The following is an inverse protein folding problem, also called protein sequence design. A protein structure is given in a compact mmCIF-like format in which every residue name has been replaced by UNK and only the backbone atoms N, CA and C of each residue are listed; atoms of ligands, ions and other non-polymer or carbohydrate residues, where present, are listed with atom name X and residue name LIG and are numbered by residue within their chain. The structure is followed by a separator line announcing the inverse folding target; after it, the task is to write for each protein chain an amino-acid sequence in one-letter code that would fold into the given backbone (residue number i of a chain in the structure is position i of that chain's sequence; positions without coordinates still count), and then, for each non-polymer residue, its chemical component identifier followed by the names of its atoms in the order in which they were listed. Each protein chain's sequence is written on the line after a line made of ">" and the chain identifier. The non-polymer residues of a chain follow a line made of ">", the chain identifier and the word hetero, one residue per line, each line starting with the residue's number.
data_IF_584386149463
#
_entry.id   IF_584386149463
#
_cell.length_a   1.000
_cell.length_b   1.000
_cell.length_c   1.000
_cell.angle_alpha   90.00
_cell.angle_beta   90.00
_cell.angle_gamma   90.00
#
_symmetry.space_group_name_H-M   'P 1'
#
loop_
_entity.id
_entity.type
_entity.pdbx_description
1 polymer ?
#
# COMPACT_ATOMS: atom_id res chain seq x y z
N UNK A 1 26.42 -62.18 29.49
CA UNK A 1 26.32 -61.41 28.91
C UNK A 1 24.71 -60.95 27.46
N UNK A 2 23.79 -60.32 28.23
CA UNK A 2 22.70 -60.24 27.13
C UNK A 2 22.93 -59.77 25.90
N UNK A 3 23.26 -60.19 24.80
CA UNK A 3 23.14 -60.04 23.23
C UNK A 3 21.77 -58.97 22.48
N UNK A 4 21.16 -57.80 22.65
CA UNK A 4 20.47 -57.28 22.53
C UNK A 4 20.07 -57.07 20.66
N UNK A 5 19.37 -57.73 20.30
CA UNK A 5 19.09 -57.68 18.57
C UNK A 5 18.30 -56.59 18.26
N UNK A 6 18.79 -55.44 17.85
CA UNK A 6 18.10 -54.40 17.49
C UNK A 6 17.43 -54.49 15.98
N UNK A 7 16.20 -54.37 15.71
CA UNK A 7 15.12 -54.24 14.27
C UNK A 7 15.31 -52.84 14.16
N UNK A 8 16.22 -52.38 12.76
CA UNK A 8 15.65 -51.20 12.26
C UNK A 8 15.20 -51.52 11.25
N UNK A 9 13.96 -50.75 11.47
CA UNK A 9 12.16 -50.56 10.66
C UNK A 9 12.75 -49.45 9.76
N UNK A 10 13.34 -49.91 8.75
CA UNK A 10 13.40 -48.34 7.19
C UNK A 10 11.94 -48.37 7.58
N UNK A 11 11.34 -46.72 7.44
CA UNK A 11 10.26 -46.52 7.14
C UNK A 11 10.08 -45.57 5.86
N UNK A 12 10.29 -46.33 4.62
CA UNK A 12 9.79 -45.42 3.10
C UNK A 12 8.92 -44.62 3.83
N UNK A 13 9.00 -43.11 3.80
CA UNK A 13 7.90 -42.16 3.58
C UNK A 13 7.73 -41.81 2.24
N UNK A 14 6.81 -42.21 1.26
CA UNK A 14 6.19 -42.09 0.39
C UNK A 14 5.54 -40.99 0.25
N UNK A 15 6.20 -39.86 0.03
CA UNK A 15 5.74 -38.48 -0.29
C UNK A 15 4.79 -38.31 -1.31
N UNK A 16 3.38 -38.65 -0.75
CA UNK A 16 2.32 -38.38 -1.52
C UNK A 16 2.39 -36.38 -1.70
N UNK A 17 2.46 -36.41 -3.38
CA UNK A 17 2.05 -35.37 -3.49
C UNK A 17 0.82 -35.12 -2.91
N UNK A 18 -0.14 -34.15 -2.17
CA UNK A 18 -0.92 -33.73 -1.81
C UNK A 18 -1.50 -32.81 -3.38
N UNK A 19 -2.73 -33.22 -3.91
CA UNK A 19 -3.46 -32.73 -4.71
C UNK A 19 -3.54 -31.41 -4.83
N UNK A 20 -2.82 -30.70 -5.79
CA UNK A 20 -3.71 -29.01 -5.55
C UNK A 20 -4.47 -28.67 -5.40
N UNK A 21 -5.07 -27.90 -4.08
CA UNK A 21 -6.22 -27.68 -4.44
C UNK A 21 -6.66 -26.57 -5.86
N UNK A 22 -7.73 -26.86 -5.88
CA UNK A 22 -8.13 -26.41 -7.14
C UNK A 22 -9.38 -25.07 -6.76
N UNK A 23 -8.82 -24.09 -7.14
CA UNK A 23 -9.62 -22.54 -6.01
C UNK A 23 -10.31 -21.80 -7.22
N UNK A 24 -10.51 -22.17 -8.58
CA UNK A 24 -10.88 -21.31 -9.38
C UNK A 24 -12.59 -21.33 -9.10
N UNK A 25 -13.49 -22.51 -8.34
CA UNK A 25 -14.52 -21.91 -8.17
C UNK A 25 -15.13 -21.38 -7.15
N UNK A 26 -13.66 -20.70 -6.29
CA UNK A 26 -14.11 -19.90 -4.84
C UNK A 26 -14.14 -18.67 -5.34
N UNK A 27 -15.40 -17.80 -4.85
CA UNK A 27 -15.90 -16.75 -5.19
C UNK A 27 -15.00 -15.68 -4.64
N UNK A 28 -15.05 -14.39 -5.50
CA UNK A 28 -13.72 -13.28 -4.83
C UNK A 28 -14.56 -12.77 -3.53
N UNK A 29 -13.84 -12.35 -2.64
CA UNK A 29 -14.37 -11.42 -1.82
C UNK A 29 -14.82 -10.65 -1.72
N UNK A 30 -16.03 -10.29 -1.04
CA UNK A 30 -16.85 -8.98 -1.27
C UNK A 30 -15.80 -7.97 0.17
N UNK A 31 -16.42 -6.45 -0.14
CA UNK A 31 -15.71 -5.39 0.58
C UNK A 31 -16.26 -5.86 2.48
N UNK A 32 -17.07 -6.50 2.55
CA UNK A 32 -18.26 -6.79 3.62
C UNK A 32 -16.90 -8.38 4.70
N UNK A 33 -16.81 -8.79 3.33
CA UNK A 33 -16.09 -9.92 4.02
C UNK A 33 -14.49 -9.32 4.26
N UNK A 34 -13.64 -8.88 3.16
CA UNK A 34 -12.18 -8.74 3.62
C UNK A 34 -12.03 -7.20 3.03
N UNK A 35 -12.51 -6.38 4.53
CA UNK A 35 -12.07 -4.63 4.35
C UNK A 35 -10.85 -4.48 3.48
N UNK A 36 -9.82 -4.91 3.98
CA UNK A 36 -8.31 -4.85 3.61
C UNK A 36 -7.45 -5.95 3.99
N UNK A 37 -6.60 -5.80 2.88
CA UNK A 37 -5.01 -6.61 3.74
C UNK A 37 -3.56 -5.73 3.39
N UNK A 38 -3.11 -5.60 4.40
CA UNK A 38 -1.89 -4.33 4.15
C UNK A 38 -0.82 -5.55 4.87
N UNK A 39 0.07 -4.71 4.11
CA UNK A 39 0.85 -3.82 3.38
C UNK A 39 -0.36 -4.61 1.46
N UNK A 40 -0.63 -3.42 0.95
CA UNK A 40 -1.26 -3.41 -0.49
C UNK A 40 -0.92 -4.63 -1.39
N UNK A 41 0.60 -4.48 -1.35
CA UNK A 41 1.05 -5.06 -2.34
C UNK A 41 2.72 -5.80 -1.45
N UNK A 42 3.12 -6.74 -2.19
CA UNK A 42 4.76 -7.07 -1.81
C UNK A 42 5.90 -6.79 -2.95
N UNK A 43 7.17 -7.34 -2.62
CA UNK A 43 8.02 -7.55 -3.37
C UNK A 43 9.30 -8.79 -3.20
N UNK A 44 9.67 -9.75 -4.27
CA UNK A 44 10.63 -10.39 -3.71
C UNK A 44 12.16 -10.09 -3.78
N UNK A 45 12.71 -10.75 -2.82
CA UNK A 45 14.34 -10.20 -2.53
C UNK A 45 14.37 -9.38 -1.37
N UNK A 46 12.95 -9.30 -0.96
CA UNK A 46 13.08 -8.13 0.91
C UNK A 46 14.13 -8.75 1.71
N UNK A 47 14.51 -7.54 2.32
CA UNK A 47 15.20 -8.32 3.65
C UNK A 47 14.60 -8.27 4.98
N UNK A 48 13.02 -7.69 5.00
CA UNK A 48 12.25 -7.46 6.03
C UNK A 48 11.51 -9.01 5.99
N UNK A 49 11.24 -9.83 6.29
CA UNK A 49 10.06 -10.82 6.56
C UNK A 49 8.93 -9.73 6.12
N UNK A 50 7.97 -10.51 5.30
CA UNK A 50 5.93 -10.11 5.01
C UNK A 50 5.21 -11.03 6.42
N UNK A 51 4.79 -9.62 7.50
CA UNK A 51 3.67 -10.00 8.08
C UNK A 51 2.42 -9.44 7.13
N UNK A 52 1.09 -10.00 6.64
CA UNK A 52 0.22 -9.57 6.26
C UNK A 52 -0.93 -9.35 7.27
N UNK A 53 -1.48 -7.90 7.25
CA UNK A 53 -2.62 -7.26 8.52
C UNK A 53 -4.03 -7.70 7.43
N UNK A 54 -4.55 -8.58 8.07
CA UNK A 54 -6.36 -8.66 7.43
C UNK A 54 -7.36 -8.44 8.01
N UNK A 55 -7.67 -7.15 7.58
CA UNK A 55 -9.12 -6.77 8.30
C UNK A 55 -10.82 -7.43 7.40
N UNK A 56 -11.67 -7.96 8.00
CA UNK A 56 -12.75 -8.27 8.03
C UNK A 56 -13.77 -8.70 9.12
N UNK A 57 -14.80 -8.73 9.24
CA UNK A 57 -15.79 -9.40 10.53
C UNK A 57 -15.69 -10.72 10.45
N UNK A 58 -15.14 -10.90 11.68
CA UNK A 58 -14.68 -12.12 12.14
C UNK A 58 -13.69 -13.19 11.56
N UNK A 59 -12.95 -12.55 10.53
CA UNK A 59 -11.67 -12.96 9.53
C UNK A 59 -11.02 -14.21 10.89
N UNK A 60 -10.68 -13.32 12.04
CA UNK A 60 -10.18 -14.83 12.40
C UNK A 60 -10.51 -16.68 12.86
N UNK A 61 -11.89 -16.50 12.54
CA UNK A 61 -12.58 -17.46 12.46
C UNK A 61 -12.68 -18.42 11.02
N UNK A 62 -11.34 -17.67 10.26
CA UNK A 62 -11.12 -18.80 8.72
C UNK A 62 -10.03 -19.07 8.70
N UNK A 63 -9.61 -20.33 8.34
CA UNK A 63 -8.54 -20.69 7.91
C UNK A 63 -7.84 -20.11 6.43
N UNK A 64 -6.83 -20.17 6.53
CA UNK A 64 -6.10 -19.22 5.13
C UNK A 64 -5.04 -20.02 4.88
N UNK A 65 -5.15 -20.41 2.93
CA UNK A 65 -4.44 -20.74 2.20
C UNK A 65 -3.77 -19.84 1.13
N UNK A 66 -3.04 -19.63 0.51
CA UNK A 66 -2.64 -19.50 -0.44
C UNK A 66 -3.21 -20.05 -1.87
N UNK A 67 -3.16 -19.63 -3.04
CA UNK A 67 -3.72 -20.53 -4.47
C UNK A 67 -2.23 -19.83 -5.43
N UNK A 68 -1.53 -20.88 -5.40
CA UNK A 68 -0.10 -20.67 -6.17
C UNK A 68 1.08 -21.02 -5.56
N UNK A 69 2.36 -20.99 -6.16
CA UNK A 69 3.33 -21.84 -5.64
C UNK A 69 4.32 -21.28 -5.27
N UNK A 70 4.62 -19.29 -4.99
CA UNK A 70 5.21 -18.21 -5.01
C UNK A 70 4.92 -17.93 -3.77
N UNK A 71 4.14 -17.67 -3.22
CA UNK A 71 3.76 -17.24 -2.33
C UNK A 71 2.99 -18.70 -0.85
N UNK A 72 3.27 -18.10 0.13
CA UNK A 72 2.87 -19.02 1.36
C UNK A 72 2.75 -18.70 2.94
N UNK A 73 1.09 -19.15 3.57
CA UNK A 73 1.28 -19.02 4.55
C UNK A 73 2.25 -19.71 5.64
N UNK A 74 3.28 -19.44 6.49
CA UNK A 74 3.88 -20.04 7.18
C UNK A 74 3.63 -19.73 8.88
N UNK A 75 2.73 -19.03 9.17
CA UNK A 75 1.93 -18.59 10.90
C UNK A 75 0.90 -17.70 10.10
N UNK A 76 -0.45 -18.23 11.21
CA UNK A 76 -1.46 -17.55 10.96
C UNK A 76 -1.65 -17.18 12.98
N UNK A 77 -1.32 -15.57 13.51
CA UNK A 77 -1.49 -14.92 14.57
C UNK A 77 -2.76 -14.21 14.97
N UNK A 78 -3.91 -14.87 15.26
CA UNK A 78 -5.15 -14.36 15.92
C UNK A 78 -5.01 -12.73 16.39
N UNK A 79 -5.59 -12.13 16.45
CA UNK A 79 -5.53 -10.91 17.01
C UNK A 79 -6.53 -10.81 18.23
N UNK A 80 -6.61 -9.93 19.59
CA UNK A 80 -7.57 -9.87 20.47
C UNK A 80 -8.84 -9.49 19.62
N UNK A 81 -9.19 -8.92 18.88
CA UNK A 81 -10.21 -8.84 18.03
C UNK A 81 -10.16 -9.96 17.04
N UNK A 82 -11.77 -10.19 16.64
CA UNK A 82 -11.98 -11.16 15.89
C UNK A 82 -11.94 -10.37 14.27
N UNK A 83 -12.06 -9.41 14.35
CA UNK A 83 -11.71 -8.85 13.18
C UNK A 83 -10.43 -8.52 12.58
N UNK A 84 -9.38 -9.03 13.12
CA UNK A 84 -8.15 -8.70 12.55
C UNK A 84 -7.36 -10.37 12.54
N UNK A 85 -6.90 -10.25 11.52
CA UNK A 85 -5.95 -11.57 11.46
C UNK A 85 -4.40 -11.57 11.35
N UNK A 86 -3.45 -11.71 11.63
CA UNK A 86 -2.53 -11.81 11.33
C UNK A 86 -1.37 -12.71 10.54
N UNK A 87 -0.61 -12.22 9.37
CA UNK A 87 -0.28 -13.87 8.71
C UNK A 87 1.72 -13.75 8.04
N UNK A 88 2.21 -14.49 8.73
CA UNK A 88 3.73 -14.16 8.25
C UNK A 88 3.96 -15.22 6.70
N UNK A 89 4.00 -14.25 6.07
CA UNK A 89 4.21 -14.76 4.52
C UNK A 89 5.54 -15.43 4.19
N UNK A 90 5.39 -16.11 3.34
CA UNK A 90 6.58 -17.22 2.79
C UNK A 90 7.00 -15.97 1.41
N UNK A 91 7.64 -15.89 0.98
CA UNK A 91 7.33 -15.08 -0.50
C UNK A 91 8.87 -15.67 -1.19
N UNK A 92 8.63 -16.36 -2.43
CA UNK A 92 9.16 -17.21 -2.88
C UNK A 92 9.56 -16.80 -4.74
N UNK A 93 8.46 -16.23 -4.97
CA UNK A 93 8.46 -15.52 -6.41
C UNK A 93 7.34 -14.64 -6.96
N UNK A 94 7.75 -14.27 -8.03
CA UNK A 94 6.34 -12.50 -8.23
C UNK A 94 5.96 -13.63 -8.69
N UNK A 95 4.58 -12.87 -8.79
CA UNK A 95 2.94 -13.32 -9.18
C UNK A 95 1.93 -12.68 -8.52
N UNK A 96 0.52 -13.09 -9.62
CA UNK A 96 -0.69 -12.46 -8.70
C UNK A 96 -0.70 -13.81 -8.10
N UNK A 97 -1.46 -13.93 -6.99
CA UNK A 97 -1.84 -15.00 -6.00
C UNK A 97 -3.32 -14.99 -5.18
N UNK A 98 -4.16 -15.64 -4.97
CA UNK A 98 -5.17 -15.16 -3.98
C UNK A 98 -4.74 -16.03 -2.88
N UNK A 99 -5.06 -15.02 -1.31
CA UNK A 99 -5.41 -15.64 -0.44
C UNK A 99 -6.60 -16.50 0.06
N UNK A 100 -6.67 -17.40 0.07
CA UNK A 100 -7.93 -18.12 0.10
C UNK A 100 -8.20 -18.37 1.40
N UNK A 101 -9.74 -17.96 2.14
CA UNK A 101 -10.03 -18.14 3.47
C UNK A 101 -11.20 -19.09 3.15
N UNK A 102 -11.54 -20.13 4.43
CA UNK A 102 -12.46 -21.08 3.99
C UNK A 102 -12.64 -21.25 5.71
N UNK A 103 -14.08 -21.10 6.42
CA UNK A 103 -14.81 -21.92 7.09
C UNK A 103 -15.90 -23.04 7.05
N UNK A 104 -16.42 -23.77 7.91
CA UNK A 104 -17.31 -24.58 7.37
C UNK A 104 -18.63 -23.90 6.55
N UNK A 105 -18.94 -24.35 5.10
CA UNK A 105 -19.79 -24.16 4.40
C UNK A 105 -19.37 -23.02 3.35
N UNK A 106 -18.26 -22.09 4.39
CA UNK A 106 -18.00 -20.98 3.41
C UNK A 106 -16.33 -20.58 2.90
N UNK A 107 -16.33 -20.34 1.74
CA UNK A 107 -14.96 -19.78 1.35
C UNK A 107 -15.09 -19.02 0.36
N UNK A 108 -14.04 -17.75 0.27
CA UNK A 108 -13.82 -17.06 -0.63
C UNK A 108 -12.09 -16.76 -0.87
N UNK A 109 -11.99 -15.79 -1.69
CA UNK A 109 -10.66 -15.15 -2.10
C UNK A 109 -9.91 -14.05 -2.22
N UNK A 110 -9.12 -13.74 -1.94
CA UNK A 110 -8.62 -12.51 -2.23
C UNK A 110 -7.28 -12.10 -3.18
N UNK A 111 -7.12 -11.31 -4.12
CA UNK A 111 -6.28 -10.99 -4.94
C UNK A 111 -5.33 -10.55 -4.31
N UNK A 112 -3.71 -10.83 -4.34
CA UNK A 112 -2.74 -9.99 -3.73
C UNK A 112 -1.18 -10.09 -4.47
N UNK A 113 -0.62 -9.19 -4.99
CA UNK A 113 0.40 -9.24 -5.70
C UNK A 113 1.31 -9.30 -5.06
N UNK A 114 2.24 -10.29 -5.47
CA UNK A 114 4.01 -9.85 -5.20
C UNK A 114 4.90 -9.35 -6.28
N UNK A 115 5.57 -8.65 -6.79
CA UNK A 115 6.54 -7.99 -7.99
C UNK A 115 7.53 -8.21 -7.75
N UNK A 116 8.74 -7.99 -8.67
CA UNK A 116 9.92 -8.17 -8.61
C UNK A 116 10.54 -6.14 -8.93
N UNK A 117 11.33 -6.58 -7.65
CA UNK A 117 12.03 -4.84 -7.55
C UNK A 117 12.17 -4.62 -8.63
N UNK A 118 12.45 -3.54 -8.91
CA UNK A 118 12.78 -2.61 -10.02
C UNK A 118 14.53 -2.85 -9.61
N UNK A 119 15.92 -2.62 -11.15
CA UNK A 119 17.42 -2.72 -11.01
C UNK A 119 17.87 -2.11 -10.06
N UNK A 120 18.60 -2.25 -9.52
CA UNK A 120 19.46 -1.40 -8.08
C UNK A 120 18.53 -0.89 -7.20
N UNK A 121 17.29 -1.30 -6.92
CA UNK A 121 16.53 -0.82 -6.20
C UNK A 121 16.89 -1.58 -4.59
N UNK A 122 18.06 -1.59 -4.35
CA UNK A 122 18.66 -2.44 -3.50
C UNK A 122 19.92 -1.48 -3.08
N UNK A 123 20.45 -1.15 -4.15
CA UNK A 123 21.73 -0.08 -4.19
C UNK A 123 21.29 1.30 -4.23
N UNK A 124 20.04 1.34 -3.90
CA UNK A 124 19.75 3.09 -4.96
C UNK A 124 20.40 3.83 -3.95
N UNK A 125 21.47 4.94 -4.01
CA UNK A 125 22.00 5.67 -3.21
C UNK A 125 20.65 7.05 -3.06
N UNK A 126 21.06 7.25 -1.80
CA UNK A 126 20.93 8.45 -0.52
C UNK A 126 20.79 9.87 -1.04
N UNK A 127 20.03 10.64 -0.38
CA UNK A 127 20.92 11.92 -0.32
C UNK A 127 22.01 12.21 0.39
N UNK A 128 23.21 12.78 0.49
CA UNK A 128 24.04 13.19 1.04
C UNK A 128 24.54 14.72 1.55
N UNK A 129 25.64 14.73 2.00
CA UNK A 129 25.98 16.16 2.40
C UNK A 129 26.10 17.11 1.39
N UNK A 130 26.25 16.15 0.04
CA UNK A 130 26.36 17.88 -1.10
C UNK A 130 24.99 17.99 -1.39
N UNK A 131 23.88 17.26 -1.24
CA UNK A 131 22.73 17.85 -1.31
C UNK A 131 21.90 18.75 -0.58
N UNK A 132 21.36 19.47 -1.67
CA UNK A 132 20.20 20.55 -1.34
C UNK A 132 18.95 20.24 -0.89
N UNK A 133 18.62 19.69 0.26
CA UNK A 133 17.26 19.99 0.10
C UNK A 133 15.97 20.57 0.32
N UNK A 134 15.45 20.47 -0.90
CA UNK A 134 13.92 21.59 -0.64
C UNK A 134 13.07 21.21 0.02
N UNK A 135 12.24 21.78 1.02
CA UNK A 135 11.40 21.39 2.04
C UNK A 135 10.22 21.78 1.55
N UNK A 136 8.87 21.06 0.99
CA UNK A 136 8.07 21.33 0.52
C UNK A 136 6.63 21.11 1.53
N UNK A 137 5.76 21.96 1.75
CA UNK A 137 4.31 21.34 2.50
C UNK A 137 3.47 21.75 0.77
N UNK A 138 3.18 20.39 0.65
CA UNK A 138 2.01 20.19 -0.47
C UNK A 138 1.31 21.09 -0.56
N UNK A 139 0.41 21.19 -0.06
CA UNK A 139 -0.92 22.65 0.21
C UNK A 139 -0.18 23.70 -0.35
N UNK A 140 0.49 24.29 0.63
CA UNK A 140 0.93 25.44 0.49
C UNK A 140 1.88 25.50 -0.94
N UNK A 141 2.45 25.09 -1.67
CA UNK A 141 3.00 25.08 -2.37
C UNK A 141 2.72 25.55 -3.47
N UNK A 142 1.85 25.07 -4.43
CA UNK A 142 1.45 25.13 -6.04
C UNK A 142 0.23 24.43 -5.80
N UNK A 143 -1.01 25.20 -6.50
CA UNK A 143 -2.37 24.35 -6.86
C UNK A 143 -1.92 23.81 -8.54
N UNK A 144 -2.52 23.33 -8.83
CA UNK A 144 -3.12 23.10 -10.16
C UNK A 144 -3.64 23.36 -10.58
N UNK A 145 -4.80 24.16 -9.94
CA UNK A 145 -5.86 24.66 -9.80
C UNK A 145 -6.06 26.92 -9.89
N UNK A 146 -6.98 26.65 -10.83
CA UNK A 146 -7.26 28.29 -10.98
C UNK A 146 -8.12 28.87 -9.47
N UNK A 147 -8.16 29.68 -9.11
CA UNK A 147 -9.35 30.61 -8.28
C UNK A 147 -10.40 30.75 -8.58
N UNK A 148 -10.73 29.79 -9.65
CA UNK A 148 -12.35 30.23 -10.70
C UNK A 148 -12.95 28.83 -10.65
N UNK A 149 -12.32 27.95 -9.80
CA UNK A 149 -12.70 26.38 -9.47
C UNK A 149 -13.60 26.71 -8.53
N UNK A 150 -14.56 27.49 -8.36
CA UNK A 150 -15.71 27.33 -7.58
C UNK A 150 -15.91 25.73 -7.16
N UNK A 151 -15.59 25.16 -5.90
CA UNK A 151 -15.80 23.82 -5.48
C UNK A 151 -15.03 22.94 -5.98
N UNK A 152 -14.54 22.45 -4.47
CA UNK A 152 -14.32 20.75 -4.06
C UNK A 152 -15.13 19.69 -4.57
N UNK A 153 -15.52 19.68 -6.03
CA UNK A 153 -16.17 18.82 -6.93
C UNK A 153 -15.89 18.58 -7.35
N UNK A 154 -14.79 18.28 -7.92
CA UNK A 154 -14.31 17.52 -8.83
C UNK A 154 -14.31 17.92 -10.37
N UNK A 155 -13.13 18.83 -10.73
CA UNK A 155 -12.77 19.62 -11.84
C UNK A 155 -11.65 18.74 -12.61
N UNK A 156 -12.16 19.17 -13.69
CA UNK A 156 -10.78 18.48 -14.54
C UNK A 156 -9.09 19.66 -14.04
N UNK A 157 -7.92 19.13 -14.20
CA UNK A 157 -6.52 19.61 -14.26
C UNK A 157 -6.41 20.81 -15.41
N UNK A 158 -5.84 21.31 -15.19
CA UNK A 158 -5.25 22.63 -16.30
C UNK A 158 -5.24 21.72 -17.57
N UNK A 159 -4.48 20.72 -17.77
CA UNK A 159 -4.48 19.95 -19.06
C UNK A 159 -5.97 18.94 -19.37
N UNK A 160 -6.75 19.51 -19.06
CA UNK A 160 -8.30 18.51 -19.55
C UNK A 160 -8.05 17.43 -18.66
N UNK A 161 -6.97 16.54 -18.14
CA UNK A 161 -7.39 15.43 -17.14
C UNK A 161 -8.33 15.30 -16.59
N UNK A 162 -9.27 14.25 -16.56
CA UNK A 162 -10.25 14.01 -15.17
C UNK A 162 -9.22 13.34 -13.84
N UNK A 163 -10.09 14.07 -12.62
CA UNK A 163 -9.34 13.97 -11.46
C UNK A 163 -9.93 12.77 -10.90
N UNK A 164 -8.49 11.70 -10.37
CA UNK A 164 -8.48 10.07 -10.17
C UNK A 164 -9.21 10.77 -8.49
N UNK A 165 -10.44 9.77 -8.99
CA UNK A 165 -11.16 9.91 -7.07
C UNK A 165 -11.86 10.81 -7.11
N UNK A 166 -13.58 11.03 -6.75
CA UNK A 166 -14.01 11.91 -5.61
C UNK A 166 -13.90 12.06 -4.36
N UNK A 167 -13.20 12.82 -3.84
CA UNK A 167 -12.61 12.64 -2.74
C UNK A 167 -14.46 12.52 -1.36
N UNK A 168 -14.20 11.88 -0.24
CA UNK A 168 -15.41 11.98 0.51
C UNK A 168 -15.54 13.33 0.77
N UNK A 169 -16.76 13.89 1.15
CA UNK A 169 -16.68 15.53 1.37
C UNK A 169 -16.16 15.42 2.78
N UNK A 170 -14.33 16.25 2.49
CA UNK A 170 -13.42 16.13 3.75
C UNK A 170 -14.35 17.37 4.78
N UNK A 171 -14.58 17.00 5.56
CA UNK A 171 -14.85 18.46 6.75
C UNK A 171 -14.22 19.97 6.62
N UNK A 172 -12.71 19.54 6.60
CA UNK A 172 -12.33 20.67 6.24
C UNK A 172 -12.18 21.47 4.82
N UNK A 173 -12.31 22.52 4.79
CA UNK A 173 -12.80 23.34 4.06
C UNK A 173 -11.50 24.22 3.11
N UNK A 174 -11.62 24.53 2.08
CA UNK A 174 -10.64 25.24 1.49
C UNK A 174 -10.79 26.83 1.67
N UNK A 175 -9.71 27.27 1.88
CA UNK A 175 -9.41 28.62 2.29
C UNK A 175 -8.14 29.43 2.53
N UNK A 176 -8.11 29.55 1.49
CA UNK A 176 -6.81 30.89 1.59
C UNK A 176 -6.33 31.81 2.25
N UNK A 177 -7.73 32.38 2.72
CA UNK A 177 -7.35 33.40 4.34
C UNK A 177 -7.55 33.13 5.36
N UNK A 178 -7.57 31.75 5.57
CA UNK A 178 -7.75 31.19 6.84
C UNK A 178 -6.27 30.09 6.79
N UNK A 179 -5.11 30.66 7.52
CA UNK A 179 -3.76 30.32 8.29
C UNK A 179 -3.97 28.71 8.29
N UNK A 180 -5.54 28.20 8.55
CA UNK A 180 -5.50 27.08 9.34
C UNK A 180 -6.01 26.08 8.34
N UNK A 181 -6.86 27.00 7.75
CA UNK A 181 -7.75 25.55 6.75
C UNK A 181 -6.71 25.28 5.70
N UNK A 182 -7.43 24.68 4.25
CA UNK A 182 -6.90 24.03 3.36
C UNK A 182 -6.52 24.96 2.31
N UNK A 183 -5.06 25.51 1.50
CA UNK A 183 -4.75 26.30 0.28
C UNK A 183 -5.02 25.77 -0.95
N UNK A 184 -5.07 24.35 -0.61
CA UNK A 184 -5.77 23.36 -2.19
C UNK A 184 -4.29 23.29 -3.10
N UNK A 185 -2.90 23.45 -2.29
CA UNK A 185 -1.91 22.65 -3.02
C UNK A 185 -2.16 21.46 -3.33
N UNK A 186 -1.20 20.48 -4.50
CA UNK A 186 -1.60 19.20 -4.92
C UNK A 186 0.13 18.49 -5.24
N UNK A 187 0.08 17.49 -5.83
CA UNK A 187 0.81 16.72 -6.76
C UNK A 187 1.33 17.33 -7.88
N UNK A 188 0.08 17.98 -8.55
CA UNK A 188 -0.02 18.16 -10.07
C UNK A 188 0.72 19.45 -9.97
N UNK A 189 0.95 20.43 -9.15
CA UNK A 189 1.07 21.82 -9.06
C UNK A 189 2.80 21.68 -8.77
N UNK A 190 2.98 20.23 -7.65
CA UNK A 190 4.26 20.01 -7.44
C UNK A 190 5.09 20.09 -9.02
N UNK A 191 4.55 19.12 -9.73
CA UNK A 191 5.12 18.22 -11.03
C UNK A 191 5.29 19.53 -11.90
N UNK A 192 4.42 20.28 -12.01
CA UNK A 192 4.30 21.66 -12.98
C UNK A 192 5.46 22.79 -12.43
N UNK A 193 5.90 22.62 -11.13
CA UNK A 193 7.18 23.79 -10.62
C UNK A 193 8.60 22.58 -10.49
N UNK A 194 8.61 21.57 -11.07
CA UNK A 194 9.71 21.22 -10.21
C UNK A 194 11.47 21.30 -11.31
N UNK A 195 11.14 22.21 -12.42
CA UNK A 195 12.29 22.61 -12.69
C UNK A 195 12.38 24.00 -12.42
N UNK A 196 11.79 24.73 -11.39
CA UNK A 196 11.90 25.83 -10.61
C UNK A 196 12.88 25.30 -9.45
N UNK A 197 12.69 24.19 -8.58
CA UNK A 197 13.58 23.68 -7.76
C UNK A 197 14.45 23.14 -7.94
N UNK A 198 14.85 22.61 -9.23
CA UNK A 198 15.91 22.42 -9.76
C UNK A 198 16.75 23.48 -10.72
N UNK A 199 16.12 24.72 -10.93
CA UNK A 199 16.95 25.46 -11.09
C UNK A 199 17.28 26.48 -9.87
N UNK A 200 16.90 26.33 -8.67
CA UNK A 200 17.43 27.07 -7.19
C UNK A 200 18.39 25.94 -6.81
N UNK A 201 18.78 24.88 -7.47
CA UNK A 201 19.80 24.12 -7.44
C UNK A 201 19.78 22.60 -6.61
N UNK A 202 18.47 22.73 -5.70
CA UNK A 202 17.88 21.52 -5.12
C UNK A 202 18.36 20.31 -5.79
N UNK A 203 18.60 19.30 -4.91
CA UNK A 203 18.80 17.92 -5.04
C UNK A 203 17.82 17.29 -4.15
N UNK A 204 17.09 17.27 -3.89
CA UNK A 204 16.49 16.67 -3.05
C UNK A 204 15.37 17.41 -2.55
N UNK A 205 14.26 16.79 -2.70
CA UNK A 205 12.86 17.49 -1.90
C UNK A 205 12.14 16.69 -0.87
N UNK A 206 12.20 17.14 -0.23
CA UNK A 206 11.51 16.72 1.20
C UNK A 206 10.08 17.61 1.49
N UNK A 207 9.18 16.52 1.54
CA UNK A 207 7.23 16.73 1.99
C UNK A 207 6.83 16.71 3.32
N UNK A 208 6.23 17.91 3.64
CA UNK A 208 5.47 17.41 4.60
C UNK A 208 4.94 16.34 4.24
N UNK A 209 4.01 15.14 5.34
CA UNK A 209 3.49 13.62 5.09
C UNK A 209 2.08 14.57 4.03
N UNK A 210 1.89 13.34 2.64
CA UNK A 210 1.05 13.16 1.72
C UNK A 210 0.04 12.30 1.49
N UNK A 211 0.24 11.13 2.98
CA UNK A 211 -1.32 10.66 3.24
C UNK A 211 -2.22 11.22 3.70
N UNK A 212 -3.42 10.16 3.56
CA UNK A 212 -4.83 10.91 3.70
C UNK A 212 -4.63 11.35 5.74
N UNK A 213 -4.78 12.39 5.77
CA UNK A 213 -5.24 12.67 6.86
C UNK A 213 -6.98 13.79 6.78
N UNK A 214 -7.46 12.79 7.32
CA UNK A 214 -8.94 13.04 7.57
C UNK A 214 -9.28 13.80 8.61
N UNK A 215 -9.37 14.94 9.37
CA UNK A 215 -9.62 15.34 10.63
C UNK A 215 -10.14 16.51 9.47
N UNK A 216 -10.92 17.03 10.62
CA UNK A 216 -12.26 18.11 10.52
C UNK A 216 -11.74 19.40 10.27
N UNK A 217 -10.50 19.84 10.86
CA UNK A 217 -9.88 20.85 10.62
C UNK A 217 -8.71 20.70 11.00
N UNK A 218 -7.88 21.61 10.22
CA UNK A 218 -6.30 21.50 10.34
C UNK A 218 -5.50 20.53 8.72
N UNK A 219 -6.38 19.63 8.33
CA UNK A 219 -5.88 18.56 7.96
C UNK A 219 -4.54 18.91 6.37
N UNK A 220 -4.43 20.06 6.51
CA UNK A 220 -3.56 20.41 5.21
C UNK A 220 -2.21 20.14 5.79
N UNK A 221 -1.93 20.52 7.18
CA UNK A 221 -0.61 19.77 7.90
C UNK A 221 -0.21 18.00 7.17
N UNK A 222 -1.38 17.28 7.44
CA UNK A 222 -0.99 15.93 7.03
C UNK A 222 -0.28 14.57 8.12
N UNK A 223 -0.49 15.38 9.46
CA UNK A 223 0.47 14.90 10.29
C UNK A 223 -0.43 14.03 11.00
N UNK A 224 -1.95 14.05 10.90
CA UNK A 224 -2.95 13.15 11.62
C UNK A 224 -3.36 12.08 10.53
N UNK A 225 -2.30 11.29 9.95
CA UNK A 225 -2.68 10.00 9.48
C UNK A 225 -3.33 9.08 9.75
N UNK A 226 -4.59 9.08 8.49
CA UNK A 226 -5.64 8.40 9.20
C UNK A 226 -5.67 7.18 7.93
N UNK A 227 -4.90 7.20 7.09
CA UNK A 227 -4.64 5.45 6.13
C UNK A 227 -3.14 5.42 5.54
N UNK A 228 -2.14 4.84 5.88
CA UNK A 228 -0.27 4.99 5.72
C UNK A 228 -0.46 4.40 4.46
N UNK A 229 -1.30 3.87 3.79
CA UNK A 229 -1.39 3.08 2.32
C UNK A 229 -1.97 4.15 1.16
N UNK A 230 -2.68 4.96 1.47
CA UNK A 230 -3.22 6.06 0.18
C UNK A 230 -2.62 7.49 0.63
N UNK A 231 -2.38 7.86 -0.13
CA UNK A 231 -1.83 9.54 -0.26
C UNK A 231 -3.66 9.98 -0.51
N UNK A 232 -3.16 11.37 0.26
CA UNK A 232 -4.49 12.34 0.44
C UNK A 232 -5.65 12.53 -0.85
N UNK A 233 -6.64 12.69 -1.63
CA UNK A 233 -6.90 12.41 -2.79
C UNK A 233 -7.27 13.85 -2.72
N UNK A 234 -6.99 14.26 -1.97
CA UNK A 234 -6.96 16.01 -2.34
C UNK A 234 -5.60 16.41 -2.65
N UNK A 235 -4.89 16.26 -2.90
CA UNK A 235 -3.07 16.05 -3.45
C UNK A 235 -3.12 15.02 -4.51
N UNK A 236 -3.64 14.25 -4.84
CA UNK A 236 -4.04 13.41 -5.70
C UNK A 236 -3.94 11.66 -5.49
N UNK A 237 -3.74 10.43 -5.99
CA UNK A 237 -3.32 9.24 -6.01
C UNK A 237 -2.12 8.44 -5.73
N UNK A 238 -1.97 7.59 -5.29
CA UNK A 238 -0.52 6.84 -5.45
C UNK A 238 -0.21 6.74 -6.92
N UNK A 239 -0.66 6.79 -7.52
CA UNK A 239 0.00 6.39 -9.14
C UNK A 239 0.32 7.88 -9.54
N UNK A 240 -0.12 9.22 -8.78
CA UNK A 240 0.36 10.06 -9.64
C UNK A 240 1.45 10.60 -8.55
N UNK A 241 1.84 9.75 -7.62
CA UNK A 241 2.53 10.24 -6.48
C UNK A 241 3.92 9.60 -7.04
N UNK A 242 3.74 8.35 -7.68
CA UNK A 242 4.81 7.69 -8.75
C UNK A 242 5.48 8.37 -9.70
N UNK A 243 4.19 9.16 -10.33
CA UNK A 243 4.44 9.76 -11.37
C UNK A 243 5.36 11.13 -11.31
N UNK A 244 4.80 11.78 -9.90
CA UNK A 244 5.68 13.12 -9.44
C UNK A 244 7.26 12.87 -9.17
N UNK A 245 7.63 11.06 -8.49
CA UNK A 245 8.94 10.86 -8.17
C UNK A 245 9.75 10.83 -9.65
N UNK A 246 8.75 9.92 -10.51
CA UNK A 246 9.96 9.96 -11.86
C UNK A 246 10.13 11.11 -12.18
N UNK A 247 9.22 11.78 -12.27
CA UNK A 247 9.78 13.39 -13.00
C UNK A 247 11.01 14.14 -12.23
N UNK A 248 10.66 13.65 -10.82
CA UNK A 248 11.70 14.58 -10.10
C UNK A 248 13.14 13.66 -10.53
N UNK A 249 13.30 13.01 -10.95
CA UNK A 249 14.42 12.22 -11.12
C UNK A 249 14.96 12.06 -12.74
N UNK A 250 14.15 13.21 -13.46
CA UNK A 250 14.48 13.31 -15.02
C UNK A 250 15.09 14.57 -15.00
#
# INVERSE_FOLDING_TARGET
>A
MKKAILFAAAAVLAAACAPKADYSAVPEASYEQVARVEPLSWWTGMNTPLQLLVQGPEISEYDVAVEGSGLRVKAVHKADSPNYLFLDMEVRKAGEYYLVFSREGESFKYPYIVRSREKGSRGRESYTVADMIYLIMPDRFASAFTDNDEGWQGGEYDDGSARPWQVPATPDEVSRQDPVARDGGDIQGIINHLDYVADLGATAIWFTPLLLDNQPYESYHGYACADYYHIDPRFGDNALYRTMVEKAHE
#
